data_IF_000236589988
#
_entry.id   IF_000236589988
#
_cell.length_a   1.000
_cell.length_b   1.000
_cell.length_c   1.000
_cell.angle_alpha   90.00
_cell.angle_beta   90.00
_cell.angle_gamma   90.00
#
_symmetry.space_group_name_H-M   'P 1'
#
loop_
_entity.id
_entity.type
_entity.pdbx_description
1 polymer ?
#
# COMPACT_ATOMS: atom_id res chain seq x y z
N UNK A 1 3.10 -13.89 1.22
CA UNK A 1 4.32 -14.33 1.31
C UNK A 1 5.00 -14.06 2.04
N UNK A 2 5.32 -12.39 2.55
CA UNK A 2 6.18 -11.81 3.43
C UNK A 2 5.56 -12.44 4.57
N UNK A 3 4.25 -12.53 5.25
CA UNK A 3 4.04 -12.77 6.68
C UNK A 3 3.88 -14.62 6.99
N UNK A 4 3.88 -15.40 5.59
CA UNK A 4 4.68 -16.89 5.83
C UNK A 4 6.29 -17.17 5.80
N UNK A 5 6.72 -15.96 5.35
CA UNK A 5 8.57 -16.02 5.16
C UNK A 5 8.61 -15.96 6.72
N UNK A 6 8.37 -14.62 7.43
CA UNK A 6 8.26 -14.41 8.92
C UNK A 6 8.16 -15.36 9.87
N UNK A 7 6.65 -15.89 9.42
CA UNK A 7 6.55 -17.22 10.57
C UNK A 7 7.28 -18.22 10.33
N UNK A 8 7.67 -19.00 9.16
CA UNK A 8 7.62 -20.40 8.71
C UNK A 8 9.38 -20.18 8.62
N UNK A 9 10.19 -19.38 8.24
CA UNK A 9 10.92 -19.55 7.31
C UNK A 9 12.03 -18.23 8.64
N UNK A 10 11.86 -17.94 9.82
CA UNK A 10 12.56 -17.19 10.32
C UNK A 10 12.89 -15.92 9.88
N UNK A 11 11.87 -15.32 9.24
CA UNK A 11 12.47 -13.68 8.66
C UNK A 11 13.38 -13.67 7.50
N UNK A 12 13.62 -15.15 7.16
CA UNK A 12 14.62 -15.20 5.49
C UNK A 12 13.77 -14.84 4.48
N UNK A 13 13.77 -13.05 4.45
CA UNK A 13 12.96 -12.82 3.43
C UNK A 13 13.76 -12.84 1.71
N UNK A 14 13.81 -14.21 0.89
CA UNK A 14 14.32 -14.32 -0.43
C UNK A 14 13.49 -13.67 -1.29
N UNK A 15 14.14 -12.80 -1.60
CA UNK A 15 12.98 -11.76 -3.04
C UNK A 15 11.79 -11.34 -3.08
N UNK A 16 11.10 -11.30 -2.00
CA UNK A 16 10.00 -10.94 -1.47
C UNK A 16 9.65 -9.42 -1.14
N UNK A 17 11.02 -8.49 -0.94
CA UNK A 17 11.18 -7.62 -0.31
C UNK A 17 11.78 -6.31 -2.35
N UNK A 18 10.60 -6.09 -2.35
CA UNK A 18 11.37 -4.71 -3.67
C UNK A 18 11.63 -3.88 -2.65
N UNK A 19 12.98 -4.13 -3.24
CA UNK A 19 13.98 -2.91 -2.55
C UNK A 19 13.80 -1.63 -3.09
N UNK A 20 13.15 -1.56 -4.40
CA UNK A 20 12.36 0.07 -4.29
C UNK A 20 11.36 -0.14 -5.41
N UNK A 21 10.51 0.39 -4.67
CA UNK A 21 9.16 0.30 -5.58
C UNK A 21 9.29 1.10 -6.45
N UNK A 22 8.23 0.80 -7.64
CA UNK A 22 8.15 2.18 -8.63
C UNK A 22 7.43 3.59 -8.13
N UNK A 23 7.22 4.85 -8.64
CA UNK A 23 6.87 5.63 -8.84
C UNK A 23 5.35 5.46 -9.34
N UNK A 24 4.57 4.58 -8.21
CA UNK A 24 3.60 4.80 -9.26
C UNK A 24 2.30 5.87 -10.09
N UNK A 25 2.69 7.07 -9.23
CA UNK A 25 1.65 8.61 -9.65
C UNK A 25 2.40 8.77 -10.70
N UNK A 26 3.66 8.56 -10.91
CA UNK A 26 4.66 9.22 -12.29
C UNK A 26 3.95 8.22 -13.21
N UNK A 27 3.98 6.90 -13.17
CA UNK A 27 3.72 6.06 -13.58
C UNK A 27 2.28 6.65 -14.74
N UNK A 28 1.16 6.40 -13.47
CA UNK A 28 -0.12 6.45 -13.86
C UNK A 28 0.04 8.11 -14.82
N UNK A 29 0.57 9.02 -14.55
CA UNK A 29 0.80 10.27 -15.84
C UNK A 29 1.31 9.77 -16.51
N UNK A 30 2.25 9.16 -16.94
CA UNK A 30 3.06 8.47 -18.41
C UNK A 30 2.13 8.15 -19.15
N UNK A 31 0.78 7.45 -18.52
CA UNK A 31 -0.09 6.86 -19.14
C UNK A 31 -1.50 7.92 -19.15
N UNK A 32 -1.31 9.41 -18.97
CA UNK A 32 -2.42 9.95 -19.23
C UNK A 32 -3.31 9.90 -18.46
N UNK A 33 -3.51 9.00 -16.95
CA UNK A 33 -3.90 9.24 -15.78
C UNK A 33 -3.52 9.94 -14.74
N UNK A 34 -4.20 10.36 -14.28
CA UNK A 34 -4.26 11.18 -13.09
C UNK A 34 -3.36 10.62 -11.90
N UNK A 35 -2.33 10.45 -11.74
CA UNK A 35 -1.41 10.11 -10.80
C UNK A 35 -1.13 10.97 -9.54
N UNK A 36 -1.43 10.61 -8.13
CA UNK A 36 -1.91 11.24 -7.28
C UNK A 36 -0.65 10.04 -5.91
N UNK A 37 -0.13 11.36 -4.94
CA UNK A 37 0.78 10.27 -4.41
C UNK A 37 -0.20 10.63 -2.62
N UNK A 38 0.00 9.25 -1.96
CA UNK A 38 -0.65 9.55 -1.06
C UNK A 38 -0.21 9.39 0.27
N UNK A 39 0.05 10.12 1.44
CA UNK A 39 0.83 9.97 2.26
C UNK A 39 0.24 10.42 3.75
N UNK A 40 -0.99 10.71 3.99
CA UNK A 40 -2.03 11.05 4.69
C UNK A 40 -3.58 10.84 4.81
N UNK A 41 -3.90 10.43 5.62
CA UNK A 41 -5.55 10.74 5.41
C UNK A 41 -6.55 11.49 4.93
N UNK A 42 -5.70 12.70 5.67
CA UNK A 42 -6.59 13.82 5.09
C UNK A 42 -6.15 14.19 3.30
N UNK A 43 -5.16 13.95 3.02
CA UNK A 43 -4.75 13.76 1.65
C UNK A 43 -5.88 12.59 1.10
N UNK A 44 -5.83 11.51 0.79
CA UNK A 44 -6.74 10.54 1.10
C UNK A 44 -8.13 11.23 0.80
N UNK A 45 -8.85 11.79 1.74
CA UNK A 45 -9.87 12.13 1.78
C UNK A 45 -9.86 13.25 0.36
N UNK A 46 -9.28 14.03 0.34
CA UNK A 46 -9.07 15.57 -0.83
C UNK A 46 -9.12 14.55 -1.96
N UNK A 47 -8.42 13.73 -2.65
CA UNK A 47 -7.96 13.11 -3.41
C UNK A 47 -9.46 12.81 -4.44
N UNK A 48 -10.02 11.70 -3.27
CA UNK A 48 -10.80 10.69 -3.37
C UNK A 48 -12.18 11.53 -3.67
N UNK A 49 -12.78 12.90 -2.80
CA UNK A 49 -13.53 13.91 -3.44
C UNK A 49 -12.96 14.57 -4.90
N UNK A 50 -12.37 14.95 -5.07
CA UNK A 50 -11.80 15.50 -6.57
C UNK A 50 -12.07 14.38 -7.81
N UNK A 51 -11.44 13.16 -7.27
CA UNK A 51 -11.64 12.38 -8.53
C UNK A 51 -13.71 11.77 -8.51
N UNK A 52 -13.99 11.75 -7.41
CA UNK A 52 -15.49 11.98 -7.60
C UNK A 52 -16.17 12.62 -7.98
N UNK A 53 -15.63 13.73 -7.89
CA UNK A 53 -16.10 15.26 -8.55
C UNK A 53 -16.37 15.38 -9.81
N UNK A 54 -15.41 15.05 -10.63
CA UNK A 54 -14.54 15.17 -11.78
C UNK A 54 -14.75 13.88 -12.86
N UNK A 55 -14.83 12.94 -12.32
CA UNK A 55 -15.14 11.85 -13.15
C UNK A 55 -14.03 11.23 -13.53
N UNK A 56 -13.07 11.63 -13.63
CA UNK A 56 -11.45 11.09 -14.36
C UNK A 56 -10.89 10.26 -14.13
N UNK A 57 -10.41 9.48 -14.82
CA UNK A 57 -9.78 8.38 -14.47
C UNK A 57 -8.13 8.73 -13.60
N UNK A 58 -7.94 7.98 -12.36
CA UNK A 58 -7.33 8.41 -11.44
C UNK A 58 -6.48 6.99 -10.58
N UNK A 59 -5.22 7.54 -10.92
CA UNK A 59 -4.55 6.23 -9.60
C UNK A 59 -4.25 6.91 -8.38
N UNK A 60 -3.95 6.09 -7.14
CA UNK A 60 -3.98 6.79 -5.65
C UNK A 60 -2.90 5.91 -5.57
N UNK A 61 -1.21 6.35 -5.29
CA UNK A 61 -0.30 5.61 -4.91
C UNK A 61 0.20 6.12 -3.48
N UNK A 62 -0.82 5.19 -2.73
CA UNK A 62 -0.73 5.35 -1.08
C UNK A 62 0.72 4.73 -0.19
N UNK A 63 0.89 5.57 0.49
CA UNK A 63 1.89 4.71 1.77
C UNK A 63 1.41 4.46 2.74
N UNK A 64 1.01 3.37 2.65
CA UNK A 64 0.54 2.75 3.97
C UNK A 64 1.89 1.64 4.68
N UNK A 65 2.30 2.59 5.22
CA UNK A 65 3.02 2.48 6.87
C UNK A 65 2.40 0.87 7.17
N UNK A 66 2.81 -0.39 6.82
CA UNK A 66 2.80 -1.80 7.49
C UNK A 66 2.82 -0.93 9.06
N UNK A 67 1.45 -1.21 9.79
CA UNK A 67 1.02 -1.32 11.17
C UNK A 67 1.54 -3.05 11.34
N UNK A 68 2.73 -2.55 11.91
CA UNK A 68 3.30 -4.00 12.85
C UNK A 68 2.49 -4.46 13.93
N UNK A 69 1.74 -3.73 14.47
CA UNK A 69 1.11 -3.52 15.85
C UNK A 69 -0.43 -4.46 16.12
N UNK A 70 -1.22 -4.72 14.48
CA UNK A 70 -2.31 -5.36 14.72
C UNK A 70 -2.08 -6.60 14.23
N UNK A 71 -1.12 -7.70 14.06
CA UNK A 71 -0.79 -8.88 14.72
C UNK A 71 -0.94 -9.66 15.65
N UNK A 72 -1.16 -8.83 16.91
CA UNK A 72 -1.02 -9.32 18.32
C UNK A 72 -2.50 -9.91 18.24
N UNK A 73 -3.30 -9.93 17.78
CA UNK A 73 -4.74 -10.07 18.18
C UNK A 73 -5.27 -11.67 17.41
N UNK A 74 -4.42 -11.86 16.47
CA UNK A 74 -5.14 -13.29 15.96
C UNK A 74 -4.06 -14.34 16.83
N UNK A 75 -4.09 -14.46 18.12
CA UNK A 75 -3.68 -15.91 18.86
C UNK A 75 -4.49 -16.87 18.18
N UNK A 76 -4.40 -17.32 17.77
CA UNK A 76 -5.10 -18.85 17.53
C UNK A 76 -5.38 -19.93 18.82
N UNK A 77 -6.33 -19.81 19.23
CA UNK A 77 -6.58 -20.50 20.43
C UNK A 77 -6.10 -21.89 20.06
N UNK A 78 -5.37 -22.00 20.87
CA UNK A 78 -4.85 -23.91 21.85
C UNK A 78 -5.77 -23.57 22.85
N UNK A 79 -6.51 -25.23 22.88
CA UNK A 79 -6.86 -25.33 23.82
C UNK A 79 -5.54 -25.97 24.85
#
# INVERSE_FOLDING_TARGET
MHELQKKLYRGRYSETVLKRAPNYAALARAFHVKGCRVRTAEEFVKYTAEIKERRIPALLDMDIRRNMDAENDFRFGGQ
#
